data_IF_657139627240
#
_entry.id   IF_657139627240
#
_cell.length_a   1.000
_cell.length_b   1.000
_cell.length_c   1.000
_cell.angle_alpha   90.00
_cell.angle_beta   90.00
_cell.angle_gamma   90.00
#
_symmetry.space_group_name_H-M   'P 1'
#
loop_
_entity.id
_entity.type
_entity.pdbx_description
1 polymer ?
#
# COMPACT_ATOMS: atom_id res chain seq x y z
N UNK A 1 28.06 -1.34 3.27
CA UNK A 1 28.53 -2.14 2.89
C UNK A 1 27.80 -2.61 1.82
N UNK A 2 28.30 -3.55 0.92
CA UNK A 2 27.92 -3.49 -0.88
C UNK A 2 26.82 -4.28 -0.71
N UNK A 3 26.47 -5.62 0.57
CA UNK A 3 25.48 -5.92 0.15
C UNK A 3 23.53 -5.41 0.77
N UNK A 4 24.39 -3.97 1.46
CA UNK A 4 23.24 -3.08 2.05
C UNK A 4 22.54 -2.22 0.78
N UNK A 5 23.24 -2.25 -0.17
CA UNK A 5 23.03 -1.57 -1.64
C UNK A 5 22.24 -2.45 -2.18
N UNK A 6 22.52 -3.42 -2.10
CA UNK A 6 21.91 -4.43 -3.50
C UNK A 6 20.52 -5.03 -2.76
N UNK A 7 20.43 -5.07 -1.15
CA UNK A 7 18.98 -5.90 -0.66
C UNK A 7 18.61 -3.81 -1.17
N UNK A 8 18.85 -2.88 -1.08
CA UNK A 8 17.94 -1.84 -1.24
C UNK A 8 17.22 -1.65 -2.48
N UNK A 9 18.65 -1.97 -3.52
CA UNK A 9 18.07 -1.88 -5.17
C UNK A 9 16.95 -2.86 -5.10
N UNK A 10 17.14 -4.43 -4.90
CA UNK A 10 15.96 -5.28 -4.63
C UNK A 10 14.70 -4.78 -4.49
N UNK A 11 14.64 -4.26 -3.44
CA UNK A 11 13.66 -3.82 -2.42
C UNK A 11 12.55 -2.62 -3.60
N UNK A 12 13.84 -1.58 -4.43
CA UNK A 12 12.98 -0.50 -5.29
C UNK A 12 12.26 -1.28 -6.29
N UNK A 13 13.25 -2.36 -6.97
CA UNK A 13 12.79 -2.83 -7.82
C UNK A 13 11.35 -4.08 -7.48
N UNK A 14 11.35 -4.17 -6.34
CA UNK A 14 10.14 -5.51 -6.15
C UNK A 14 9.14 -4.37 -5.65
N UNK A 15 9.20 -3.10 -5.43
CA UNK A 15 7.91 -2.19 -4.75
C UNK A 15 7.34 -0.97 -6.26
N UNK A 16 8.51 -1.48 -7.06
CA UNK A 16 8.10 -0.76 -8.53
C UNK A 16 7.41 -2.11 -9.23
N UNK A 17 7.46 -3.44 -8.74
CA UNK A 17 6.93 -4.66 -9.46
C UNK A 17 5.76 -4.62 -8.83
N UNK A 18 5.76 -4.46 -7.66
CA UNK A 18 4.35 -4.56 -6.98
C UNK A 18 3.02 -3.56 -7.28
N UNK A 19 3.51 -1.83 -7.79
CA UNK A 19 3.31 -1.06 -7.85
C UNK A 19 3.76 -0.01 -9.41
N UNK A 20 3.75 -0.58 -9.93
CA UNK A 20 4.48 0.15 -11.30
C UNK A 20 3.90 1.88 -11.79
N UNK A 21 2.64 1.92 -11.31
CA UNK A 21 2.43 3.53 -11.30
C UNK A 21 1.78 4.48 -10.21
N UNK A 22 3.24 3.42 -8.92
CA UNK A 22 2.76 4.19 -7.47
C UNK A 22 3.63 5.69 -7.79
N UNK A 23 3.25 6.94 -8.36
CA UNK A 23 4.42 7.75 -8.23
C UNK A 23 5.17 8.72 -7.18
N UNK A 24 4.73 7.95 -6.30
CA UNK A 24 5.49 8.11 -4.51
C UNK A 24 5.42 7.31 -3.69
N UNK A 25 6.44 6.47 -3.90
CA UNK A 25 7.04 5.48 -2.90
C UNK A 25 7.83 6.17 -1.97
N UNK A 26 7.50 7.40 -1.23
CA UNK A 26 8.73 7.98 -0.65
C UNK A 26 8.82 7.64 1.06
N UNK A 27 8.14 7.40 1.79
CA UNK A 27 7.92 6.43 2.66
C UNK A 27 8.78 5.25 3.23
N UNK A 28 8.52 4.57 2.11
CA UNK A 28 8.95 2.70 1.97
C UNK A 28 10.25 3.08 1.51
N UNK A 29 11.13 3.66 0.67
CA UNK A 29 12.24 3.70 0.48
C UNK A 29 13.04 3.67 1.69
N UNK A 30 12.92 5.02 2.78
CA UNK A 30 13.31 5.03 3.79
C UNK A 30 13.55 4.24 4.71
N UNK A 31 12.05 3.81 5.10
CA UNK A 31 11.97 2.27 6.32
C UNK A 31 12.92 1.03 5.98
N UNK A 32 12.97 0.34 4.52
CA UNK A 32 13.49 -0.28 3.56
C UNK A 32 15.19 -0.59 3.84
N UNK A 33 15.27 0.81 4.21
CA UNK A 33 16.61 0.86 3.68
C UNK A 33 17.48 1.00 5.64
N UNK A 34 16.85 1.13 6.50
CA UNK A 34 17.41 1.12 7.89
C UNK A 34 16.85 -0.61 8.58
N UNK A 35 16.59 -1.15 8.27
CA UNK A 35 15.83 -2.38 8.89
C UNK A 35 15.81 -3.72 8.23
N UNK A 36 16.87 -3.80 7.55
CA UNK A 36 16.75 -4.88 6.26
C UNK A 36 17.09 -6.15 6.65
N UNK A 37 17.01 -6.54 8.11
CA UNK A 37 17.47 -7.83 8.72
C UNK A 37 16.09 -7.83 9.42
N UNK A 38 15.55 -7.46 10.09
CA UNK A 38 14.54 -7.31 10.65
C UNK A 38 13.07 -7.58 10.19
N UNK A 39 12.95 -6.51 8.88
CA UNK A 39 11.69 -6.24 8.24
C UNK A 39 11.15 -7.57 6.94
N UNK A 40 11.89 -8.54 6.91
CA UNK A 40 11.96 -9.39 5.54
C UNK A 40 11.02 -10.29 5.44
N UNK A 41 10.12 -10.10 6.18
CA UNK A 41 9.01 -11.00 6.00
C UNK A 41 7.30 -10.42 6.33
N UNK A 42 7.32 -9.66 7.23
CA UNK A 42 6.05 -9.02 7.97
C UNK A 42 5.36 -8.21 6.75
N UNK A 43 6.38 -6.73 6.19
CA UNK A 43 5.91 -6.28 5.22
C UNK A 43 5.63 -6.40 4.45
N UNK A 44 6.42 -7.59 3.83
CA UNK A 44 5.83 -7.68 2.49
C UNK A 44 4.69 -8.90 1.78
N UNK A 45 4.40 -9.74 3.08
CA UNK A 45 3.12 -10.56 2.54
C UNK A 45 2.10 -9.00 2.83
N UNK A 46 2.01 -8.29 3.88
CA UNK A 46 0.82 -7.32 3.52
C UNK A 46 0.90 -6.64 2.17
N UNK A 47 2.21 -5.82 1.17
CA UNK A 47 2.21 -5.93 0.23
C UNK A 47 1.66 -6.67 -0.61
N UNK A 48 2.09 -8.16 -0.35
CA UNK A 48 1.62 -9.03 -1.47
C UNK A 48 -0.18 -8.93 -1.49
N UNK A 49 -0.41 -8.86 0.04
CA UNK A 49 -2.00 -9.54 -0.21
C UNK A 49 -2.92 -7.92 -0.47
N UNK A 50 -2.35 -6.85 -0.40
CA UNK A 50 -2.57 -5.50 -0.68
C UNK A 50 -2.39 -5.33 -2.03
N UNK A 51 -1.90 -6.15 -3.08
CA UNK A 51 -1.90 -5.98 -4.33
C UNK A 51 -3.05 -7.22 -5.39
N UNK A 52 -3.08 -8.04 -4.63
CA UNK A 52 -4.32 -9.09 -4.67
C UNK A 52 -5.90 -8.44 -4.39
N UNK A 53 -6.05 -7.53 -3.79
CA UNK A 53 -6.81 -7.02 -3.18
C UNK A 53 -7.34 -6.10 -4.69
N UNK A 54 -5.86 -5.41 -5.43
CA UNK A 54 -6.55 -4.67 -5.82
C UNK A 54 -6.50 -4.85 -7.58
N UNK A 55 -6.00 -6.21 -7.95
CA UNK A 55 -5.84 -6.69 -8.71
C UNK A 55 -7.57 -7.46 -8.68
N UNK A 56 -8.12 -7.40 -8.00
CA UNK A 56 -9.51 -7.71 -7.95
C UNK A 56 -10.61 -6.92 -8.04
N UNK A 57 -9.74 -5.17 -8.10
CA UNK A 57 -10.74 -4.43 -8.26
C UNK A 57 -10.37 -3.33 -9.05
N UNK A 58 -10.11 -3.44 -10.55
CA UNK A 58 -9.66 -2.68 -11.41
C UNK A 58 -10.07 -1.25 -11.82
N UNK A 59 -11.40 -1.30 -11.35
CA UNK A 59 -12.06 -0.03 -10.87
C UNK A 59 -11.00 1.15 -9.94
N UNK A 60 -10.48 0.74 -9.19
CA UNK A 60 -9.71 1.47 -7.70
C UNK A 60 -8.08 1.71 -8.31
N UNK A 61 -7.98 2.90 -8.68
CA UNK A 61 -6.38 3.24 -8.83
C UNK A 61 -5.58 3.25 -7.17
N UNK A 62 -4.73 3.06 -6.72
CA UNK A 62 -3.74 3.34 -5.67
C UNK A 62 -2.78 4.05 -6.07
N UNK A 63 -2.62 5.30 -5.48
CA UNK A 63 -2.21 6.34 -5.99
C UNK A 63 -0.42 6.12 -5.10
N UNK A 64 -1.00 6.22 -3.54
CA UNK A 64 0.37 6.60 -2.92
C UNK A 64 -0.35 5.21 -1.50
N UNK A 65 0.72 4.55 -0.97
CA UNK A 65 1.21 3.51 -0.08
C UNK A 65 2.33 4.44 1.19
N UNK A 66 2.03 4.78 2.27
CA UNK A 66 2.65 4.85 3.36
C UNK A 66 2.38 3.78 4.56
N UNK A 67 3.65 3.35 5.08
CA UNK A 67 3.95 2.31 6.16
C UNK A 67 4.30 3.35 7.22
N UNK A 68 3.62 3.27 8.50
CA UNK A 68 4.05 3.39 9.75
C UNK A 68 4.33 2.11 10.36
N UNK A 69 6.26 2.22 10.56
CA UNK A 69 6.48 1.06 11.52
C UNK A 69 5.93 1.10 12.67
N UNK A 70 6.38 2.09 13.46
CA UNK A 70 5.49 2.20 14.71
C UNK A 70 4.38 1.64 14.85
N UNK A 71 3.54 2.11 13.98
CA UNK A 71 2.28 1.44 14.18
C UNK A 71 1.95 0.11 13.73
N UNK A 72 2.35 -0.36 12.66
CA UNK A 72 2.23 -1.43 11.62
C UNK A 72 1.44 -1.34 11.26
N UNK A 73 0.81 -0.10 10.16
CA UNK A 73 -0.18 0.35 9.81
C UNK A 73 -0.08 1.07 8.39
N UNK A 74 -0.76 0.69 7.57
CA UNK A 74 -0.68 1.38 5.67
C UNK A 74 -2.09 2.05 5.96
N UNK A 75 -1.43 3.63 5.43
CA UNK A 75 -2.25 4.68 4.65
C UNK A 75 -2.25 4.71 3.55
N UNK A 76 -3.09 4.68 2.70
CA UNK A 76 -3.64 4.34 1.25
C UNK A 76 -4.47 5.46 0.83
N UNK A 77 -3.82 6.19 -0.27
CA UNK A 77 -4.67 7.13 -1.23
C UNK A 77 -4.79 6.31 -2.13
N UNK A 78 -6.46 6.53 -2.44
CA UNK A 78 -7.36 5.75 -3.31
C UNK A 78 -7.67 5.97 -4.44
N UNK A 79 -8.28 5.97 -5.33
CA UNK A 79 -8.76 7.03 -6.62
C UNK A 79 -9.77 6.30 -7.33
N UNK A 80 -10.95 6.50 -7.71
CA UNK A 80 -11.90 6.02 -8.77
C UNK A 80 -12.90 6.73 -9.43
N UNK A 81 -13.12 6.70 -10.31
CA UNK A 81 -14.48 6.95 -11.32
C UNK A 81 -15.78 6.64 -10.24
N UNK A 82 -15.82 5.58 -9.61
CA UNK A 82 -16.82 5.03 -9.08
C UNK A 82 -17.11 5.47 -7.84
N UNK A 83 -17.52 6.10 -6.82
CA UNK A 83 -17.49 6.40 -5.79
C UNK A 83 -17.48 4.55 -4.77
N UNK A 84 -18.55 4.03 -5.33
CA UNK A 84 -18.93 2.71 -4.59
C UNK A 84 -17.83 1.58 -4.62
N UNK A 85 -16.87 2.06 -5.66
CA UNK A 85 -15.97 1.27 -5.30
C UNK A 85 -14.68 1.08 -4.67
N UNK A 86 -14.72 2.22 -3.81
CA UNK A 86 -13.74 2.82 -3.02
C UNK A 86 -14.39 2.26 -1.51
N UNK A 87 -14.99 2.00 -1.44
CA UNK A 87 -15.84 1.10 -0.78
C UNK A 87 -15.99 -0.33 -0.44
N UNK A 88 -16.20 -0.70 -1.89
CA UNK A 88 -15.85 -1.75 -2.30
C UNK A 88 -14.14 -2.63 -2.14
N UNK A 89 -13.63 -1.44 -2.38
CA UNK A 89 -12.04 -2.27 -1.61
C UNK A 89 -11.89 -2.67 -0.08
N UNK A 90 -12.40 -1.08 0.65
CA UNK A 90 -12.22 -2.22 2.26
C UNK A 90 -12.64 -3.14 2.20
N UNK A 91 -14.24 -3.08 2.04
CA UNK A 91 -14.93 -4.11 2.27
C UNK A 91 -14.05 -5.83 1.82
N UNK A 92 -13.73 -6.11 0.61
CA UNK A 92 -12.81 -7.13 -0.38
C UNK A 92 -11.42 -7.05 0.49
N UNK A 93 -11.25 -6.22 0.90
CA UNK A 93 -9.89 -6.14 2.06
C UNK A 93 -10.07 -6.26 3.31
N UNK A 94 -11.37 -6.61 3.63
CA UNK A 94 -11.45 -6.56 5.49
C UNK A 94 -11.17 -7.98 6.04
N UNK A 95 -10.68 -9.17 5.44
CA UNK A 95 -10.39 -10.51 5.51
C UNK A 95 -8.82 -10.38 5.89
N UNK A 96 -8.25 -9.63 5.73
CA UNK A 96 -7.05 -9.44 5.80
C UNK A 96 -6.14 -8.64 6.52
N UNK A 97 -7.49 -6.83 6.20
CA UNK A 97 -6.91 -5.76 6.66
C UNK A 97 -8.13 -5.57 7.71
N UNK A 98 -7.68 -4.54 8.55
CA UNK A 98 -8.95 -3.79 9.52
C UNK A 98 -9.08 -2.68 9.05
N UNK A 99 -8.75 -2.00 7.20
CA UNK A 99 -9.33 -0.85 7.36
C UNK A 99 -10.43 -0.26 7.47
N UNK A 100 -9.85 0.90 7.59
CA UNK A 100 -11.13 2.58 7.74
C UNK A 100 -11.10 3.06 6.32
N UNK A 101 -12.25 3.33 5.93
CA UNK A 101 -12.10 4.19 4.85
C UNK A 101 -12.64 5.79 5.75
N UNK A 102 -11.50 6.39 5.26
CA UNK A 102 -12.22 8.31 5.38
C UNK A 102 -12.70 8.82 4.46
N UNK A 103 -13.60 9.74 5.09
CA UNK A 103 -14.60 10.38 4.04
C UNK A 103 -14.18 10.57 2.63
N UNK A 104 -15.32 9.94 1.49
CA UNK A 104 -14.44 10.57 0.29
C UNK A 104 -14.99 11.57 -0.15
N UNK A 105 -14.07 11.85 -1.32
CA UNK A 105 -14.36 13.66 -1.59
C UNK A 105 -15.48 13.26 -2.16
N UNK A 106 -15.82 14.86 -2.56
CA UNK A 106 -17.70 15.19 -3.05
C UNK A 106 -17.34 15.18 -4.84
N UNK A 107 -16.18 15.05 -5.25
CA UNK A 107 -16.27 14.99 -6.82
C UNK A 107 -15.51 13.93 -7.57
N UNK A 108 -15.89 13.38 -9.00
CA UNK A 108 -14.82 12.98 -9.31
C UNK A 108 -13.99 13.61 -10.19
N UNK A 109 -12.33 12.17 -10.64
CA UNK A 109 -12.62 11.28 -9.63
C UNK A 109 -12.43 11.21 -8.29
N UNK A 110 -13.34 10.25 -7.74
CA UNK A 110 -13.39 10.45 -6.44
C UNK A 110 -12.18 9.61 -5.59
N UNK A 111 -11.84 10.63 -4.33
CA UNK A 111 -10.26 9.60 -3.96
C UNK A 111 -11.09 9.44 -1.80
N UNK A 112 -9.90 8.43 -1.74
CA UNK A 112 -10.12 8.73 -0.41
C UNK A 112 -8.87 8.01 0.16
N UNK A 113 -8.94 8.19 1.72
CA UNK A 113 -7.75 8.18 2.81
C UNK A 113 -8.10 6.47 3.00
N UNK A 114 -7.45 5.48 3.23
CA UNK A 114 -7.65 4.05 3.94
C UNK A 114 -6.69 4.22 4.96
N UNK A 115 -6.96 3.61 6.26
CA UNK A 115 -5.83 3.85 7.03
C UNK A 115 -6.55 2.43 7.48
N UNK A 116 -5.44 1.67 8.09
CA UNK A 116 -5.33 0.26 8.71
C UNK A 116 -4.23 -0.67 9.22
N UNK A 117 -4.12 -1.79 9.64
CA UNK A 117 -3.15 -2.84 9.69
C UNK A 117 -3.56 -4.22 9.22
N UNK A 118 -2.57 -5.05 8.87
CA UNK A 118 -2.47 -6.47 8.51
C UNK A 118 -2.82 -7.06 10.19
N UNK A 119 -4.18 -8.18 9.06
CA UNK A 119 -4.30 -8.89 10.44
C UNK A 119 -3.04 -10.65 10.82
#
# INVERSE_FOLDING_TARGET
SNQENLAQQQMVELAQHYFPTLRQATNLKYHFGQNIKKEKKGIFLQLDALEQVKQSLPAVELSEVGYDDTQNQLTLNIRSMDPTALQAFVNKASDTFDFTLQPVSSEAPYTAIITGKYK
#
